data_IF_185994185864
#
_entry.id   IF_185994185864
#
_cell.length_a   1.000
_cell.length_b   1.000
_cell.length_c   1.000
_cell.angle_alpha   90.00
_cell.angle_beta   90.00
_cell.angle_gamma   90.00
#
_symmetry.space_group_name_H-M   'P 1'
#
loop_
_entity.id
_entity.type
_entity.pdbx_description
1 polymer ?
#
# COMPACT_ATOMS: atom_id res chain seq x y z
N UNK A 1 -6.69 -7.12 -8.72
CA UNK A 1 -7.12 -6.54 -7.14
C UNK A 1 -8.43 -6.65 -7.31
N UNK A 2 -9.19 -6.14 -8.44
CA UNK A 2 -10.43 -5.62 -8.26
C UNK A 2 -11.25 -6.76 -8.04
N UNK A 3 -10.86 -8.33 -8.57
CA UNK A 3 -11.59 -9.30 -8.27
C UNK A 3 -11.92 -10.12 -7.38
N UNK A 4 -10.89 -9.76 -6.62
CA UNK A 4 -11.07 -10.27 -5.40
C UNK A 4 -10.78 -9.42 -4.09
N UNK A 5 -10.42 -8.31 -4.60
CA UNK A 5 -10.26 -8.06 -2.91
C UNK A 5 -11.19 -6.30 -3.14
N UNK A 6 -10.35 -5.21 -3.44
CA UNK A 6 -11.28 -4.16 -3.84
C UNK A 6 -12.89 -3.79 -4.49
N UNK A 7 -12.87 -4.72 -5.54
CA UNK A 7 -14.25 -4.89 -5.85
C UNK A 7 -15.51 -5.34 -5.44
N UNK A 8 -15.05 -6.71 -4.58
CA UNK A 8 -16.06 -7.03 -3.44
C UNK A 8 -16.26 -6.24 -2.29
N UNK A 9 -14.94 -5.34 -1.55
CA UNK A 9 -15.13 -4.17 -0.62
C UNK A 9 -16.39 -2.81 -0.97
N UNK A 10 -15.67 -2.23 -2.21
CA UNK A 10 -16.81 -1.49 -2.76
C UNK A 10 -18.32 -1.88 -2.84
N UNK A 11 -18.42 -3.43 -3.27
CA UNK A 11 -19.82 -3.79 -3.59
C UNK A 11 -20.89 -3.87 -1.93
N UNK A 12 -20.05 -4.08 -0.96
CA UNK A 12 -20.38 -4.23 0.40
C UNK A 12 -20.06 -3.03 0.84
N UNK A 13 -20.01 -2.02 0.77
CA UNK A 13 -19.65 -0.74 1.35
C UNK A 13 -20.57 -0.36 1.68
N UNK A 14 -21.71 0.27 2.69
CA UNK A 14 -23.01 1.53 3.15
C UNK A 14 -22.45 2.55 1.85
N UNK A 15 -23.67 3.06 1.27
CA UNK A 15 -23.66 4.28 0.78
C UNK A 15 -22.73 4.36 -0.56
N UNK A 16 -22.46 3.04 -1.16
CA UNK A 16 -21.24 3.11 -2.14
C UNK A 16 -22.00 2.08 -3.62
N UNK A 17 -21.57 2.18 -4.87
CA UNK A 17 -22.47 0.96 -5.65
C UNK A 17 -20.98 1.49 -6.76
N UNK A 18 -20.72 0.41 -7.68
CA UNK A 18 -20.08 0.88 -8.48
C UNK A 18 -20.91 0.80 -10.05
N UNK A 19 -20.50 2.22 -10.54
CA UNK A 19 -21.54 2.53 -11.23
C UNK A 19 -20.90 2.23 -12.69
N UNK A 20 -19.34 2.54 -13.03
CA UNK A 20 -18.77 2.26 -14.14
C UNK A 20 -17.54 1.78 -13.85
N UNK A 21 -17.24 0.83 -14.74
CA UNK A 21 -15.61 0.15 -15.42
C UNK A 21 -14.97 0.58 -16.56
N UNK A 22 -13.56 1.27 -16.37
CA UNK A 22 -12.45 1.77 -17.25
C UNK A 22 -11.19 0.49 -17.34
N UNK A 23 -11.21 0.26 -18.96
CA UNK A 23 -9.82 -0.80 -19.19
C UNK A 23 -9.57 -0.63 -20.99
N UNK A 24 -8.52 0.27 -20.87
CA UNK A 24 -7.68 0.27 -22.25
C UNK A 24 -8.24 -0.85 -23.36
N UNK A 25 -8.02 -2.17 -22.35
CA UNK A 25 -8.41 -3.86 -23.32
C UNK A 25 -9.97 -3.73 -23.20
N UNK A 26 -10.33 -3.61 -24.52
CA UNK A 26 -12.34 -3.39 -24.74
C UNK A 26 -12.64 -4.84 -23.98
N UNK A 27 -12.25 -5.64 -24.47
CA UNK A 27 -12.70 -7.27 -23.96
C UNK A 27 -12.84 -7.56 -22.36
N UNK A 28 -11.57 -6.98 -21.78
CA UNK A 28 -11.61 -7.17 -20.31
C UNK A 28 -12.27 -5.92 -19.70
N UNK A 29 -12.53 -4.69 -20.47
CA UNK A 29 -14.12 -3.73 -19.34
C UNK A 29 -15.25 -4.49 -19.67
N UNK A 30 -15.67 -5.36 -21.03
CA UNK A 30 -17.18 -5.32 -20.89
C UNK A 30 -16.83 -6.76 -20.28
N UNK A 31 -16.17 -7.97 -20.34
CA UNK A 31 -16.48 -8.62 -19.32
C UNK A 31 -16.50 -8.67 -17.66
N UNK A 32 -15.41 -7.80 -17.06
CA UNK A 32 -15.84 -7.19 -15.80
C UNK A 32 -16.93 -6.66 -15.61
N UNK A 33 -17.55 -5.94 -16.63
CA UNK A 33 -18.81 -5.20 -16.06
C UNK A 33 -19.99 -6.30 -16.41
N UNK A 34 -19.87 -7.09 -17.43
CA UNK A 34 -20.61 -8.09 -17.41
C UNK A 34 -20.93 -9.03 -16.16
N UNK A 35 -19.35 -9.79 -15.95
CA UNK A 35 -19.45 -10.54 -14.64
C UNK A 35 -20.00 -10.30 -12.81
N UNK A 36 -19.94 -8.51 -13.15
CA UNK A 36 -19.99 -7.91 -11.88
C UNK A 36 -21.36 -7.09 -11.58
N UNK A 37 -22.02 -7.69 -12.69
CA UNK A 37 -23.52 -6.42 -12.88
C UNK A 37 -23.03 -5.21 -12.85
N UNK A 38 -22.36 -4.50 -13.48
CA UNK A 38 -21.84 -3.07 -13.55
C UNK A 38 -22.76 -2.70 -15.14
N UNK A 39 -23.62 -1.75 -14.77
CA UNK A 39 -23.82 -1.03 -15.97
C UNK A 39 -23.20 -0.76 -17.57
N UNK A 40 -22.28 0.08 -16.93
CA UNK A 40 -21.51 0.93 -17.78
C UNK A 40 -19.70 0.26 -18.23
N UNK A 41 -19.00 0.45 -18.87
CA UNK A 41 -17.82 0.22 -18.97
C UNK A 41 -17.35 1.15 -20.36
N UNK A 42 -15.81 1.92 -19.96
CA UNK A 42 -14.97 2.71 -20.95
C UNK A 42 -14.05 1.72 -21.24
N UNK A 43 -13.37 2.69 -22.41
CA UNK A 43 -12.29 1.94 -23.28
C UNK A 43 -11.19 3.10 -22.84
N UNK A 44 -11.73 4.35 -22.68
CA UNK A 44 -11.03 5.86 -22.33
C UNK A 44 -11.39 6.08 -20.90
N UNK A 45 -10.52 6.79 -20.28
CA UNK A 45 -10.76 7.59 -18.80
C UNK A 45 -11.68 8.69 -18.89
N UNK A 46 -11.43 9.46 -19.76
CA UNK A 46 -11.86 10.72 -19.45
C UNK A 46 -13.60 10.57 -20.02
N UNK A 47 -13.63 9.22 -20.74
CA UNK A 47 -15.28 9.17 -20.85
C UNK A 47 -15.66 8.71 -19.22
N UNK A 48 -14.90 7.99 -18.58
CA UNK A 48 -15.46 7.75 -17.24
C UNK A 48 -15.80 8.48 -16.44
N UNK A 49 -14.18 9.95 -16.54
CA UNK A 49 -14.36 10.55 -15.70
C UNK A 49 -15.34 11.88 -15.84
N UNK A 50 -15.79 12.11 -16.91
CA UNK A 50 -16.54 12.92 -17.23
C UNK A 50 -17.77 12.45 -17.20
N UNK A 51 -18.38 11.42 -16.58
CA UNK A 51 -19.93 10.49 -16.46
C UNK A 51 -20.55 11.17 -15.23
N UNK A 52 -21.53 11.54 -15.62
CA UNK A 52 -22.03 12.59 -14.62
C UNK A 52 -22.92 11.43 -13.15
N UNK A 53 -22.45 10.30 -13.65
CA UNK A 53 -22.90 9.39 -12.41
C UNK A 53 -22.46 8.47 -12.05
N UNK A 54 -20.75 9.61 -11.87
CA UNK A 54 -19.55 8.74 -11.49
C UNK A 54 -19.16 10.00 -10.55
N UNK A 55 -19.40 9.88 -9.23
CA UNK A 55 -19.13 10.37 -7.94
C UNK A 55 -17.53 10.98 -7.64
N UNK A 56 -16.63 9.70 -7.61
CA UNK A 56 -15.38 9.43 -7.40
C UNK A 56 -14.89 8.68 -8.04
N UNK A 57 -13.57 8.37 -8.34
CA UNK A 57 -12.87 7.25 -9.56
C UNK A 57 -11.58 6.62 -8.72
N UNK A 58 -11.66 4.81 -8.54
CA UNK A 58 -10.59 4.07 -7.81
C UNK A 58 -10.20 3.89 -9.44
N UNK A 59 -8.50 4.57 -8.66
CA UNK A 59 -7.57 3.80 -10.12
C UNK A 59 -6.94 2.57 -9.40
N UNK A 60 -6.58 1.37 -10.07
CA UNK A 60 -6.26 0.41 -9.84
C UNK A 60 -5.53 -0.08 -10.78
N UNK A 61 -5.25 0.62 -11.74
CA UNK A 61 -3.89 0.51 -12.54
C UNK A 61 -2.51 0.30 -11.83
N UNK A 62 -1.79 -0.17 -12.86
CA UNK A 62 -0.18 -0.21 -12.57
C UNK A 62 -0.24 1.65 -12.11
N UNK A 63 1.13 1.52 -11.08
CA UNK A 63 1.81 2.68 -10.75
C UNK A 63 2.53 4.00 -11.68
N UNK A 64 2.76 3.72 -13.03
CA UNK A 64 2.81 4.19 -13.55
C UNK A 64 1.72 5.28 -14.41
N UNK A 65 0.72 5.18 -14.10
CA UNK A 65 -0.34 5.96 -14.50
C UNK A 65 -1.59 6.48 -13.31
N UNK A 66 -0.67 6.08 -11.84
CA UNK A 66 -1.54 6.75 -10.98
C UNK A 66 -1.75 8.33 -11.16
N UNK A 67 -0.92 8.68 -11.31
CA UNK A 67 -0.47 10.00 -11.30
C UNK A 67 -1.32 11.27 -12.07
N UNK A 68 -1.48 10.48 -13.44
CA UNK A 68 -2.17 11.09 -14.64
C UNK A 68 -3.38 10.79 -14.30
N UNK A 69 -4.07 9.59 -14.19
CA UNK A 69 -5.26 9.69 -13.72
C UNK A 69 -5.73 10.18 -12.69
N UNK A 70 -5.13 10.44 -11.59
CA UNK A 70 -5.43 10.98 -10.27
C UNK A 70 -6.01 12.52 -10.66
N UNK A 71 -4.57 13.37 -11.18
CA UNK A 71 -4.78 14.56 -12.02
C UNK A 71 -5.81 14.96 -12.61
N UNK A 72 -5.78 13.84 -13.85
CA UNK A 72 -7.15 13.84 -14.68
C UNK A 72 -8.70 14.00 -13.73
N UNK A 73 -8.98 12.94 -12.73
CA UNK A 73 -9.87 12.92 -12.30
C UNK A 73 -10.13 13.98 -11.22
N UNK A 74 -8.61 14.59 -10.73
CA UNK A 74 -9.49 15.68 -9.56
C UNK A 74 -9.55 17.02 -10.31
N UNK A 75 -9.16 17.48 -11.29
CA UNK A 75 -9.16 18.80 -12.43
C UNK A 75 -10.49 19.00 -12.95
N UNK A 76 -11.05 17.20 -13.08
CA UNK A 76 -12.76 16.95 -13.45
C UNK A 76 -13.89 17.07 -12.08
N UNK A 77 -12.94 17.57 -10.80
CA UNK A 77 -14.04 17.48 -9.74
C UNK A 77 -14.15 16.60 -8.83
N UNK A 78 -13.67 15.38 -9.50
CA UNK A 78 -13.82 13.78 -8.87
C UNK A 78 -12.74 13.70 -7.86
N UNK A 79 -13.51 13.09 -6.55
CA UNK A 79 -12.35 12.35 -5.79
C UNK A 79 -11.84 10.91 -6.14
N UNK A 80 -10.52 10.90 -5.54
CA UNK A 80 -9.80 9.58 -5.68
C UNK A 80 -9.46 8.97 -4.44
N UNK A 81 -9.37 7.82 -5.24
CA UNK A 81 -8.91 6.38 -4.11
C UNK A 81 -7.95 5.62 -5.13
N UNK A 82 -6.44 5.85 -4.84
CA UNK A 82 -5.49 4.94 -5.58
C UNK A 82 -5.18 3.88 -4.92
N UNK A 83 -4.95 2.82 -5.85
CA UNK A 83 -3.84 1.75 -5.19
C UNK A 83 -2.34 2.21 -4.49
N UNK A 84 -1.99 1.63 -3.52
CA UNK A 84 -0.52 1.23 -3.28
C UNK A 84 0.51 0.55 -4.30
N UNK A 85 1.36 1.32 -4.57
CA UNK A 85 1.92 2.66 -3.88
C UNK A 85 1.52 3.95 -4.27
N UNK A 86 1.42 5.13 -3.98
CA UNK A 86 0.15 6.14 -4.30
C UNK A 86 1.16 6.38 -5.71
N UNK A 87 2.28 6.50 -6.56
CA UNK A 87 2.60 6.72 -7.37
C UNK A 87 4.01 5.81 -7.37
N UNK A 88 4.52 6.25 -8.82
CA UNK A 88 6.20 5.36 -8.96
C UNK A 88 7.00 6.11 -8.20
N UNK A 89 7.04 7.61 -7.69
CA UNK A 89 7.81 8.47 -7.51
C UNK A 89 7.30 9.38 -5.94
N UNK A 90 8.06 9.60 -5.10
CA UNK A 90 7.72 10.99 -4.13
C UNK A 90 7.58 12.21 -4.89
N UNK A 91 7.92 12.49 -6.40
CA UNK A 91 7.77 13.91 -7.02
C UNK A 91 6.39 13.48 -7.59
N UNK A 92 6.08 12.39 -8.16
CA UNK A 92 4.55 12.40 -8.48
C UNK A 92 3.35 12.58 -7.38
N UNK A 93 3.84 11.72 -6.10
CA UNK A 93 2.88 11.90 -5.16
C UNK A 93 2.94 13.45 -4.75
N UNK A 94 3.81 14.59 -4.73
CA UNK A 94 3.76 15.99 -4.68
C UNK A 94 3.05 16.42 -5.41
N UNK A 95 2.55 15.95 -6.85
CA UNK A 95 2.45 16.44 -7.98
C UNK A 95 0.80 16.09 -7.82
N UNK A 96 0.07 14.80 -7.31
CA UNK A 96 -1.07 14.78 -6.75
C UNK A 96 -1.81 15.39 -5.49
N UNK A 97 -1.01 15.47 -4.54
CA UNK A 97 -1.07 16.44 -3.47
C UNK A 97 -1.19 18.06 -3.48
N UNK A 98 -0.43 18.51 -4.91
CA UNK A 98 -0.46 19.69 -5.23
C UNK A 98 -2.02 20.04 -5.53
N UNK A 99 -2.19 18.90 -6.88
CA UNK A 99 -3.23 19.04 -7.71
C UNK A 99 -4.77 18.96 -6.71
N UNK A 100 -4.73 18.20 -5.78
CA UNK A 100 -5.80 17.66 -4.76
C UNK A 100 -6.28 19.28 -3.85
N UNK A 101 -5.10 19.76 -3.46
CA UNK A 101 -4.45 21.09 -2.85
C UNK A 101 -5.61 22.00 -3.75
N UNK A 102 -4.93 22.35 -4.99
CA UNK A 102 -5.52 23.51 -5.72
C UNK A 102 -7.01 23.14 -5.75
N UNK A 103 -7.78 22.01 -6.39
CA UNK A 103 -9.29 22.04 -6.96
C UNK A 103 -9.97 21.56 -5.77
N UNK A 104 -9.21 21.24 -4.00
CA UNK A 104 -10.00 21.02 -3.45
C UNK A 104 -10.72 20.09 -2.91
N UNK A 105 -10.31 18.92 -4.20
CA UNK A 105 -10.65 17.41 -4.80
C UNK A 105 -10.11 16.58 -3.66
N UNK A 106 -10.51 15.98 -2.74
CA UNK A 106 -9.75 15.05 -1.94
C UNK A 106 -9.35 13.76 -2.24
N UNK A 107 -7.77 13.04 -1.74
CA UNK A 107 -7.41 12.32 -2.47
C UNK A 107 -7.01 11.28 -1.87
N UNK A 108 -7.85 9.92 -1.62
CA UNK A 108 -6.92 8.79 -0.94
C UNK A 108 -6.49 8.03 -1.45
N UNK A 109 -5.94 6.63 -0.38
CA UNK A 109 -4.59 5.81 -1.00
C UNK A 109 -5.09 4.65 -0.62
N UNK A 110 -4.88 3.42 -0.67
CA UNK A 110 -5.14 1.96 -0.39
C UNK A 110 -4.25 1.53 0.47
N UNK A 111 -3.95 2.37 1.39
CA UNK A 111 -2.80 1.88 2.67
C UNK A 111 -4.13 0.66 3.83
N UNK A 112 -4.70 0.24 3.21
CA UNK A 112 -5.79 -0.43 4.13
C UNK A 112 -5.63 -1.05 4.80
N UNK A 113 -4.33 -1.31 5.48
CA UNK A 113 -3.59 -2.06 6.37
C UNK A 113 -3.98 -1.11 8.07
N UNK A 114 -3.93 -0.05 7.61
CA UNK A 114 -4.19 1.05 8.92
C UNK A 114 -5.19 0.90 9.48
N UNK A 115 -6.29 0.17 8.80
CA UNK A 115 -7.89 -0.37 9.46
C UNK A 115 -8.23 -1.25 9.78
N UNK A 116 -7.28 -2.24 9.55
CA UNK A 116 -7.56 -3.92 9.92
C UNK A 116 -7.51 -4.12 11.13
N UNK A 117 -8.27 -4.45 11.92
CA UNK A 117 -8.59 -5.31 13.59
C UNK A 117 -7.07 -5.70 13.84
N UNK A 118 -6.20 -6.55 12.83
CA UNK A 118 -5.08 -7.02 13.53
C UNK A 118 -3.67 -5.77 14.00
N UNK A 119 -3.46 -4.69 12.56
CA UNK A 119 -2.81 -3.58 12.89
C UNK A 119 -3.33 -2.65 14.15
N UNK A 120 -4.71 -2.33 14.42
CA UNK A 120 -5.20 -1.95 15.30
C UNK A 120 -4.92 -2.53 16.59
N UNK A 121 -5.03 -3.59 16.47
CA UNK A 121 -4.48 -4.37 18.25
C UNK A 121 -2.88 -4.25 18.56
N UNK A 122 -1.89 -4.04 17.06
CA UNK A 122 -0.32 -3.85 17.26
C UNK A 122 -0.21 -2.71 17.58
N UNK A 123 -1.29 -1.50 17.39
CA UNK A 123 -1.59 0.08 17.94
C UNK A 123 -1.71 -0.51 19.62
N UNK A 124 -2.75 -0.77 20.24
CA UNK A 124 -3.16 -1.10 20.98
C UNK A 124 -1.80 -1.69 22.34
N UNK A 125 -1.15 -2.28 21.60
CA UNK A 125 -0.28 -3.18 22.27
C UNK A 125 0.81 -2.31 22.72
N UNK A 126 1.23 -1.20 21.73
CA UNK A 126 2.66 -0.76 22.04
C UNK A 126 2.86 0.17 23.46
N UNK A 127 1.99 0.75 24.30
CA UNK A 127 1.91 1.25 25.27
C UNK A 127 2.64 0.22 26.05
N UNK A 128 2.24 -1.24 25.87
CA UNK A 128 2.77 -2.29 27.24
C UNK A 128 4.31 -2.58 27.04
N UNK A 129 4.87 -1.92 26.05
CA UNK A 129 6.12 -2.10 26.06
C UNK A 129 7.07 -0.92 25.99
N UNK A 130 6.71 -0.01 26.72
CA UNK A 130 7.08 1.03 27.32
C UNK A 130 7.39 2.09 25.96
N UNK A 131 8.67 3.04 25.80
CA UNK A 131 9.67 3.76 25.29
C UNK A 131 9.80 2.88 24.20
N UNK A 132 9.22 3.00 22.89
CA UNK A 132 10.35 2.52 21.37
C UNK A 132 12.10 3.07 21.53
N UNK A 133 12.59 1.69 21.11
CA UNK A 133 14.05 1.84 20.82
C UNK A 133 14.70 1.51 20.18
N UNK A 134 13.67 0.84 18.92
CA UNK A 134 14.28 0.21 17.82
C UNK A 134 12.78 -0.43 17.17
N UNK A 135 13.11 -0.65 15.69
CA UNK A 135 12.11 -1.03 14.33
C UNK A 135 12.87 -2.09 13.80
N UNK A 136 12.57 -3.11 13.69
CA UNK A 136 13.16 -4.17 12.81
C UNK A 136 12.39 -4.55 11.62
N UNK A 137 12.92 -4.58 10.52
CA UNK A 137 11.88 -5.31 9.27
C UNK A 137 12.66 -6.37 8.50
N UNK A 138 12.20 -7.68 8.48
CA UNK A 138 12.74 -8.76 8.02
C UNK A 138 11.40 -9.40 7.23
N UNK A 139 12.04 -9.27 5.99
CA UNK A 139 11.01 -9.77 4.76
C UNK A 139 12.08 -10.66 3.63
N UNK A 140 11.66 -11.51 3.45
CA UNK A 140 12.33 -12.85 2.64
C UNK A 140 11.03 -13.18 2.04
N UNK A 141 11.14 -14.00 0.42
CA UNK A 141 10.38 -14.68 -0.29
C UNK A 141 11.58 -15.54 -1.37
N UNK A 142 10.96 -16.79 -2.09
CA UNK A 142 11.31 -17.18 -3.34
C UNK A 142 11.02 -16.29 -4.46
N UNK A 143 11.36 -16.23 -5.21
CA UNK A 143 10.99 -16.05 -6.40
C UNK A 143 9.83 -16.23 -6.49
N UNK A 144 9.20 -16.13 -7.73
CA UNK A 144 7.61 -16.76 -8.35
C UNK A 144 7.89 -17.07 -9.55
N UNK A 145 7.25 -17.89 -9.79
CA UNK A 145 7.49 -18.92 -11.17
C UNK A 145 7.27 -17.68 -12.67
N UNK A 146 6.34 -16.99 -12.35
CA UNK A 146 6.72 -15.86 -13.84
C UNK A 146 7.75 -14.81 -13.67
N UNK A 147 8.77 -14.94 -13.18
CA UNK A 147 9.94 -14.28 -12.58
C UNK A 147 10.78 -14.95 -13.65
N UNK A 148 10.86 -16.13 -13.95
CA UNK A 148 11.72 -17.26 -14.68
C UNK A 148 11.64 -16.74 -16.24
N UNK A 149 10.71 -16.48 -16.55
CA UNK A 149 10.05 -15.92 -18.10
C UNK A 149 10.41 -14.49 -18.62
N UNK A 150 11.27 -14.37 -18.96
CA UNK A 150 12.30 -13.48 -19.48
C UNK A 150 11.93 -12.91 -20.59
N UNK A 151 11.02 -13.57 -21.56
CA UNK A 151 10.06 -12.63 -21.86
C UNK A 151 8.65 -12.44 -21.90
N UNK A 152 7.93 -12.58 -20.47
CA UNK A 152 6.93 -12.34 -20.45
C UNK A 152 6.76 -11.61 -18.63
N UNK A 153 8.08 -10.67 -18.53
CA UNK A 153 8.06 -10.58 -16.89
C UNK A 153 6.70 -10.02 -16.36
N UNK A 154 6.12 -10.13 -15.09
CA UNK A 154 5.39 -9.67 -14.57
C UNK A 154 5.92 -8.00 -14.39
N UNK A 155 4.42 -7.23 -14.53
CA UNK A 155 4.59 -5.34 -14.53
C UNK A 155 5.42 -5.29 -13.43
N UNK A 156 5.71 -6.05 -12.33
CA UNK A 156 5.67 -5.33 -10.81
C UNK A 156 7.14 -5.67 -11.36
N UNK A 157 8.16 -6.39 -11.76
CA UNK A 157 9.57 -6.65 -11.72
C UNK A 157 9.92 -5.54 -12.40
N UNK A 158 9.08 -4.46 -13.57
CA UNK A 158 9.18 -3.65 -14.62
C UNK A 158 10.12 -2.06 -14.50
N UNK A 159 10.65 -2.11 -13.80
CA UNK A 159 10.82 -0.43 -12.86
C UNK A 159 9.94 0.66 -13.80
N UNK A 160 10.19 0.34 -14.77
CA UNK A 160 8.98 2.21 -15.63
C UNK A 160 7.90 1.68 -15.47
N UNK A 161 7.20 0.53 -14.76
CA UNK A 161 5.30 0.46 -14.66
C UNK A 161 5.18 0.17 -13.53
N UNK A 162 6.74 -0.25 -12.63
CA UNK A 162 6.28 -0.62 -11.14
C UNK A 162 6.57 0.67 -10.19
N UNK A 163 7.94 1.05 -10.92
CA UNK A 163 8.66 2.18 -9.67
C UNK A 163 10.08 1.51 -9.63
N UNK A 164 9.69 0.27 -8.98
CA UNK A 164 11.32 -0.24 -8.55
C UNK A 164 11.09 -1.65 -8.24
N UNK A 165 10.42 -2.46 -8.80
CA UNK A 165 10.87 -4.17 -8.74
C UNK A 165 9.47 -4.57 -7.12
N UNK A 166 10.10 -5.58 -7.16
CA UNK A 166 8.90 -6.29 -5.39
C UNK A 166 9.35 -5.27 -4.95
N UNK A 167 10.18 -4.94 -4.49
CA UNK A 167 10.65 -3.56 -3.25
C UNK A 167 9.58 -2.93 -3.08
N UNK A 168 9.15 -2.03 -4.51
CA UNK A 168 8.11 -1.19 -4.54
C UNK A 168 6.67 -1.51 -4.56
N UNK A 169 6.57 -2.68 -5.06
CA UNK A 169 5.12 -2.99 -4.82
C UNK A 169 4.69 -4.06 -3.36
N UNK A 170 5.58 -4.38 -2.78
CA UNK A 170 5.82 -5.30 -1.20
C UNK A 170 5.99 -4.26 0.12
N UNK A 171 7.43 -3.26 0.16
CA UNK A 171 7.91 -3.03 1.03
C UNK A 171 6.85 -1.45 1.68
N UNK A 172 6.31 -0.68 0.66
CA UNK A 172 5.29 0.21 1.03
C UNK A 172 4.05 -0.15 2.44
N UNK A 173 3.76 -1.34 1.91
CA UNK A 173 3.18 -1.74 3.45
C UNK A 173 3.87 -2.11 4.20
N UNK A 174 4.81 -2.22 4.84
CA UNK A 174 5.74 -2.57 5.78
C UNK A 174 6.47 -0.89 5.97
N UNK A 175 6.35 0.03 5.17
CA UNK A 175 7.26 1.44 5.89
C UNK A 175 6.13 2.24 5.92
N UNK A 176 4.84 1.81 5.27
CA UNK A 176 4.07 2.96 5.81
C UNK A 176 3.24 2.34 7.21
N UNK A 177 3.33 1.28 7.47
CA UNK A 177 2.86 0.50 8.74
C UNK A 177 3.81 0.89 9.97
N UNK A 178 4.92 0.92 9.82
CA UNK A 178 5.86 1.29 10.53
C UNK A 178 5.62 2.81 11.12
N UNK A 179 5.72 3.66 9.98
CA UNK A 179 5.37 5.19 9.93
C UNK A 179 3.95 5.45 10.84
N UNK A 180 3.17 4.44 10.24
CA UNK A 180 1.60 4.74 11.29
C UNK A 180 1.59 4.15 12.74
N UNK A 181 2.52 3.45 12.82
CA UNK A 181 2.89 3.07 14.61
C UNK A 181 4.19 3.66 15.31
N UNK A 182 4.77 4.16 15.10
CA UNK A 182 5.78 4.60 15.04
C UNK A 182 5.98 5.96 14.80
N UNK A 183 5.64 6.90 13.99
CA UNK A 183 5.97 8.03 13.48
C UNK A 183 6.46 8.52 12.23
N UNK A 184 6.59 9.85 11.69
CA UNK A 184 7.27 9.93 10.24
C UNK A 184 8.90 9.68 10.42
N UNK A 185 9.21 9.01 9.29
CA UNK A 185 10.52 8.67 8.96
C UNK A 185 11.37 9.83 7.95
N UNK A 186 12.14 10.50 9.30
CA UNK A 186 12.59 12.05 8.30
C UNK A 186 14.07 11.46 7.66
N UNK A 187 14.84 10.55 7.68
CA UNK A 187 16.25 10.29 7.06
C UNK A 187 16.18 8.62 7.11
N UNK A 188 16.76 8.18 5.44
CA UNK A 188 16.42 6.58 5.57
C UNK A 188 17.71 7.04 4.53
N UNK A 189 18.60 5.90 4.42
CA UNK A 189 19.81 5.24 3.75
C UNK A 189 19.23 3.82 3.35
N UNK A 190 19.83 3.24 2.23
CA UNK A 190 19.36 1.84 1.44
C UNK A 190 20.79 1.59 0.69
N UNK A 191 21.11 0.16 0.36
CA UNK A 191 21.66 -0.75 -0.14
C UNK A 191 21.15 -1.45 -0.60
N UNK A 192 21.21 -1.41 -2.43
CA UNK A 192 20.29 -1.98 -3.04
C UNK A 192 21.25 -3.11 -4.05
N UNK A 193 21.10 -4.74 -4.40
CA UNK A 193 21.30 -5.24 -5.37
C UNK A 193 20.54 -6.38 -6.02
N UNK A 194 21.14 -6.45 -7.59
CA UNK A 194 20.46 -7.55 -8.08
C UNK A 194 21.17 -9.13 -7.98
N UNK A 195 20.98 -9.75 -7.16
CA UNK A 195 21.41 -11.15 -6.96
C UNK A 195 21.12 -12.28 -7.72
N UNK A 196 19.69 -12.33 -7.80
CA UNK A 196 18.89 -13.24 -8.98
C UNK A 196 18.95 -12.94 -10.42
N UNK A 197 19.36 -12.29 -10.91
CA UNK A 197 19.50 -11.55 -12.37
C UNK A 197 18.58 -12.21 -13.23
N UNK A 198 17.40 -12.17 -12.55
CA UNK A 198 15.80 -12.60 -12.88
C UNK A 198 15.31 -11.66 -13.58
N UNK A 199 15.64 -10.53 -13.50
CA UNK A 199 14.72 -8.73 -13.94
C UNK A 199 16.01 -8.10 -13.75
N UNK A 200 15.70 -6.83 -14.13
CA UNK A 200 16.47 -5.69 -14.22
C UNK A 200 16.26 -5.08 -12.80
N UNK A 201 14.89 -5.33 -11.70
CA UNK A 201 14.93 -4.23 -10.73
C UNK A 201 15.86 -5.27 -9.54
N UNK A 202 16.28 -4.19 -8.24
CA UNK A 202 16.69 -4.28 -7.08
C UNK A 202 15.35 -5.78 -6.94
N UNK A 203 16.20 -6.82 -6.62
CA UNK A 203 15.85 -8.10 -5.83
C UNK A 203 16.31 -8.14 -4.10
N UNK A 204 17.68 -7.57 -3.77
CA UNK A 204 17.83 -7.08 -2.78
C UNK A 204 18.05 -5.87 -2.05
N UNK A 205 17.59 -5.78 -0.92
CA UNK A 205 17.98 -3.98 -0.49
C UNK A 205 17.75 -4.67 1.38
N UNK A 206 18.78 -3.77 1.54
CA UNK A 206 19.17 -3.34 3.14
C UNK A 206 19.10 -1.96 3.22
N UNK A 207 18.54 -1.63 4.56
CA UNK A 207 18.35 -0.18 4.98
C UNK A 207 18.21 0.10 6.37
N UNK A 208 18.46 1.44 6.29
CA UNK A 208 18.26 1.85 7.86
C UNK A 208 17.76 3.32 7.76
N UNK A 209 16.78 3.97 8.84
CA UNK A 209 15.79 4.76 9.13
C UNK A 209 16.09 5.03 10.46
N UNK A 210 15.64 6.64 10.47
CA UNK A 210 15.69 7.42 11.48
C UNK A 210 14.24 8.07 11.55
N UNK A 211 13.14 8.29 12.74
CA UNK A 211 12.37 8.61 13.06
C UNK A 211 12.47 9.87 13.57
N UNK A 212 11.30 10.51 13.08
CA UNK A 212 11.08 12.10 13.80
C UNK A 212 11.16 12.48 15.37
N UNK A 213 10.67 11.50 15.72
CA UNK A 213 11.20 11.19 18.00
C UNK A 213 12.22 10.58 18.25
N UNK A 214 13.16 10.88 17.12
CA UNK A 214 14.47 10.11 17.58
C UNK A 214 14.72 8.70 17.62
N UNK A 215 13.70 7.49 17.34
CA UNK A 215 13.64 6.17 17.28
C UNK A 215 14.73 6.00 16.20
N UNK A 216 15.26 4.95 16.25
CA UNK A 216 16.45 4.23 14.51
C UNK A 216 15.46 2.93 14.05
N UNK A 217 15.64 2.59 12.96
CA UNK A 217 15.18 0.94 12.66
C UNK A 217 16.42 1.08 11.68
N UNK A 218 16.25 -0.78 11.04
CA UNK A 218 16.30 -1.54 9.85
C UNK A 218 15.27 -2.00 9.40
N UNK A 219 15.69 -2.17 8.08
CA UNK A 219 14.76 -3.30 7.36
C UNK A 219 15.92 -4.15 6.23
N UNK A 220 15.21 -5.03 6.05
CA UNK A 220 15.94 -6.08 4.99
C UNK A 220 14.87 -6.85 3.90
N UNK A 221 15.09 -6.61 2.81
CA UNK A 221 14.46 -7.19 1.48
C UNK A 221 15.00 -8.49 0.85
N UNK A 222 14.53 -9.68 0.56
CA UNK A 222 14.97 -10.46 -0.27
C UNK A 222 14.04 -11.14 -1.37
N UNK A 223 13.78 -10.95 -2.39
CA UNK A 223 13.14 -11.49 -3.46
C UNK A 223 13.25 -12.75 -3.97
N UNK A 224 14.60 -13.41 -3.82
CA UNK A 224 15.35 -14.34 -4.59
C UNK A 224 15.75 -15.52 -3.64
N UNK A 225 15.50 -15.14 -2.27
CA UNK A 225 15.51 -16.10 -1.06
C UNK A 225 15.20 -17.70 -1.49
N UNK A 226 15.67 -19.11 -0.60
CA UNK A 226 15.58 -19.98 -0.68
C UNK A 226 13.76 -19.64 0.44
N UNK A 227 12.97 -20.71 -0.37
CA UNK A 227 11.73 -21.57 0.54
C UNK A 227 11.98 -21.24 2.49
N UNK A 228 13.41 -21.98 2.48
CA UNK A 228 13.57 -22.64 4.10
C UNK A 228 14.21 -20.49 5.03
N UNK A 229 14.31 -19.35 3.68
CA UNK A 229 15.03 -18.15 4.50
C UNK A 229 13.66 -17.32 4.47
N UNK A 230 12.16 -17.94 3.92
CA UNK A 230 10.93 -17.24 4.13
C UNK A 230 10.39 -16.77 4.83
N UNK A 231 10.31 -15.25 5.36
CA UNK A 231 10.16 -14.54 6.69
C UNK A 231 9.51 -13.37 6.33
N UNK A 232 8.61 -12.88 7.01
CA UNK A 232 7.68 -11.93 7.34
C UNK A 232 7.38 -11.31 8.72
N UNK A 233 8.53 -10.69 8.93
CA UNK A 233 8.85 -10.43 10.53
C UNK A 233 8.62 -8.85 10.68
N UNK A 234 8.06 -8.11 11.61
CA UNK A 234 8.50 -6.82 11.93
C UNK A 234 8.27 -6.91 13.26
N UNK A 235 9.50 -6.18 14.08
CA UNK A 235 9.94 -6.26 15.57
C UNK A 235 10.03 -4.82 15.80
N UNK A 236 8.86 -4.64 16.77
CA UNK A 236 8.88 -3.30 17.85
C UNK A 236 9.35 -3.21 19.04
N UNK A 237 10.62 -3.00 19.34
CA UNK A 237 11.56 -3.01 20.47
C UNK A 237 10.92 -1.91 21.61
N UNK A 238 10.40 -2.01 22.59
CA UNK A 238 10.81 -1.13 24.06
C UNK A 238 11.80 -1.66 24.48
N UNK A 239 11.45 -0.47 25.87
CA UNK A 239 12.28 -0.34 27.37
C UNK A 239 11.59 -1.49 28.14
N UNK A 240 10.17 -1.87 27.69
CA UNK A 240 9.81 -3.12 29.07
C UNK A 240 9.63 -3.93 27.86
N UNK A 241 9.51 -4.10 26.66
CA UNK A 241 9.13 -5.70 26.17
C UNK A 241 9.33 -5.30 24.37
N UNK A 242 8.54 -6.11 23.94
CA UNK A 242 8.74 -6.26 22.34
C UNK A 242 7.23 -6.88 21.70
N UNK A 243 7.09 -5.84 20.63
CA UNK A 243 6.14 -6.90 19.86
C UNK A 243 6.19 -7.66 18.45
N UNK A 244 6.41 -8.69 18.02
CA UNK A 244 6.07 -8.94 16.95
C UNK A 244 4.99 -9.69 16.10
N UNK A 245 5.24 -8.75 14.70
CA UNK A 245 3.92 -9.39 13.75
C UNK A 245 4.52 -9.81 12.48
N UNK A 246 3.65 -9.59 11.93
CA UNK A 246 3.66 -9.84 9.96
C UNK A 246 2.88 -9.00 9.25
N UNK A 247 3.38 -8.21 8.06
CA UNK A 247 2.27 -7.71 7.31
C UNK A 247 1.43 -8.65 6.61
N UNK A 248 1.78 -10.02 5.70
CA UNK A 248 1.14 -10.62 4.56
C UNK A 248 0.48 -11.86 5.17
N UNK A 249 1.70 -12.25 5.91
CA UNK A 249 0.94 -14.24 6.90
C UNK A 249 0.14 -13.71 7.73
N UNK A 250 -0.04 -12.70 8.47
CA UNK A 250 -0.92 -12.53 9.33
C UNK A 250 -1.10 -13.48 10.67
N UNK A 251 0.52 -14.11 11.01
CA UNK A 251 0.63 -15.21 11.97
C UNK A 251 0.19 -14.27 13.12
N UNK A 252 0.17 -15.14 14.58
CA UNK A 252 -0.36 -14.46 15.86
C UNK A 252 0.64 -13.39 16.23
N UNK A 253 0.18 -12.04 16.74
CA UNK A 253 1.08 -10.88 17.14
C UNK A 253 1.81 -11.39 18.35
N UNK A 254 2.59 -11.56 18.72
CA UNK A 254 3.55 -12.33 20.02
C UNK A 254 3.55 -10.87 20.65
N UNK A 255 3.72 -10.60 21.85
CA UNK A 255 4.24 -9.61 22.98
C UNK A 255 4.91 -10.40 24.05
N UNK A 256 6.11 -9.92 24.12
CA UNK A 256 7.48 -10.51 24.87
C UNK A 256 7.74 -9.18 26.20
N UNK A 257 6.97 -9.59 27.26
CA UNK A 257 7.47 -8.69 28.32
C UNK A 257 7.83 -9.42 29.85
N UNK A 258 7.88 -8.98 30.91
CA UNK A 258 7.91 -9.21 32.08
C UNK A 258 7.28 -10.49 32.15
N UNK A 259 6.40 -10.74 31.65
CA UNK A 259 5.05 -11.48 32.35
C UNK A 259 5.69 -12.94 31.51
N UNK A 260 6.12 -12.81 30.67
CA UNK A 260 6.57 -14.08 29.26
C UNK A 260 6.02 -13.26 27.92
N UNK A 261 6.19 -14.30 26.99
CA UNK A 261 5.05 -14.73 25.65
C UNK A 261 3.69 -14.80 25.42
N UNK A 262 2.78 -13.57 25.27
CA UNK A 262 1.91 -13.46 24.93
C UNK A 262 0.94 -13.78 23.47
N UNK A 263 0.08 -14.54 22.97
CA UNK A 263 0.07 -14.77 21.72
C UNK A 263 -1.43 -14.14 21.19
N UNK A 264 -1.78 -13.22 20.10
CA UNK A 264 -3.04 -12.44 19.75
C UNK A 264 -3.22 -13.02 18.11
N UNK A 265 -3.96 -13.78 18.23
CA UNK A 265 -4.81 -14.20 16.59
C UNK A 265 -5.96 -13.67 16.64
N UNK A 266 -5.83 -12.49 15.82
CA UNK A 266 -6.61 -11.44 15.17
C UNK A 266 -7.33 -12.32 14.07
N UNK A 267 -8.40 -11.98 14.02
CA UNK A 267 -8.79 -12.64 12.43
C UNK A 267 -9.12 -11.43 11.39
N UNK A 268 -8.93 -11.22 10.12
CA UNK A 268 -9.36 -10.70 9.55
C UNK A 268 -10.48 -10.52 8.82
N UNK A 269 -11.20 -9.14 8.20
CA UNK A 269 -12.21 -9.73 7.56
C UNK A 269 -11.99 -10.27 6.33
N UNK A 270 -13.18 -10.97 5.48
CA UNK A 270 -13.09 -11.49 4.77
C UNK A 270 -12.48 -11.46 3.30
N UNK A 271 -12.63 -9.10 2.97
CA UNK A 271 -12.54 -8.73 2.45
C UNK A 271 -11.71 -7.53 2.95
N UNK A 272 -10.13 -7.64 2.83
CA UNK A 272 -9.14 -7.02 3.67
C UNK A 272 -9.22 -5.32 3.32
N UNK A 273 -9.98 -4.96 2.19
CA UNK A 273 -9.79 -3.44 2.11
C UNK A 273 -11.09 -3.31 2.45
N UNK A 274 -12.42 -3.95 2.59
CA UNK A 274 -13.20 -3.26 3.14
C UNK A 274 -13.35 -2.41 4.10
N UNK A 275 -12.84 -2.34 5.19
CA UNK A 275 -12.98 -1.43 6.37
C UNK A 275 -11.98 0.36 5.86
N UNK A 276 -10.97 0.05 4.81
CA UNK A 276 -10.78 1.64 4.43
C UNK A 276 -11.48 1.94 3.25
N UNK A 277 -12.32 0.75 2.69
CA UNK A 277 -13.47 1.42 1.68
C UNK A 277 -14.67 1.90 1.99
N UNK A 278 -14.82 1.30 3.47
CA UNK A 278 -16.17 2.03 4.30
C UNK A 278 -15.43 3.70 4.59
N UNK A 279 -14.43 3.35 5.50
CA UNK A 279 -13.96 5.13 5.75
C UNK A 279 -14.25 5.75 4.73
N UNK A 280 -13.11 5.73 3.67
CA UNK A 280 -13.14 6.61 2.34
C UNK A 280 -14.86 6.67 2.04
N UNK A 281 -15.77 6.14 1.46
CA UNK A 281 -17.24 6.48 2.06
C UNK A 281 -17.69 6.97 2.47
N UNK A 282 -17.74 6.88 3.76
CA UNK A 282 -18.40 7.60 5.02
C UNK A 282 -17.28 8.72 5.29
N UNK A 283 -15.99 9.43 4.72
CA UNK A 283 -16.10 10.47 4.37
C UNK A 283 -16.41 10.89 3.62
N UNK A 284 -16.63 10.78 2.26
CA UNK A 284 -17.15 11.21 1.18
C UNK A 284 -18.59 11.84 1.60
N UNK A 285 -19.29 10.84 2.24
CA UNK A 285 -20.58 11.14 2.40
C UNK A 285 -20.75 12.17 3.59
N UNK A 286 -19.74 12.91 4.03
CA UNK A 286 -19.71 13.68 5.72
C UNK A 286 -19.92 12.66 6.61
N UNK A 287 -19.56 11.18 6.61
CA UNK A 287 -20.83 10.46 7.90
C UNK A 287 -18.94 10.65 8.82
N UNK A 288 -17.70 10.75 8.51
CA UNK A 288 -16.54 10.85 9.52
C UNK A 288 -15.39 10.80 8.45
N UNK A 289 -14.34 10.59 8.55
CA UNK A 289 -13.23 11.44 8.52
C UNK A 289 -12.12 10.03 8.04
N UNK A 290 -11.63 10.09 7.05
CA UNK A 290 -10.85 8.96 6.72
C UNK A 290 -9.40 9.78 6.47
N UNK A 291 -8.28 8.91 7.15
CA UNK A 291 -7.02 9.33 7.97
C UNK A 291 -6.11 9.06 6.44
N UNK A 292 -6.33 8.10 5.97
CA UNK A 292 -5.45 7.40 4.79
C UNK A 292 -5.74 8.17 3.78
N UNK A 293 -4.84 9.46 3.69
CA UNK A 293 -4.96 10.61 2.87
C UNK A 293 -3.58 10.45 1.69
N UNK A 294 -3.87 11.23 0.71
CA UNK A 294 -2.50 11.53 -0.34
C UNK A 294 -1.47 12.12 0.20
N UNK A 295 -1.58 13.31 1.35
CA UNK A 295 -0.67 13.44 2.47
C UNK A 295 -0.12 12.69 3.35
N UNK A 296 -0.64 12.08 3.93
CA UNK A 296 -0.38 10.99 5.05
C UNK A 296 0.41 9.83 4.00
N UNK A 297 0.24 9.35 3.21
CA UNK A 297 0.70 8.40 2.37
C UNK A 297 1.89 8.95 1.61
N UNK A 298 2.05 9.95 1.64
CA UNK A 298 2.96 10.53 0.34
C UNK A 298 4.39 10.13 1.22
N UNK A 299 5.02 10.55 2.58
CA UNK A 299 5.65 9.77 2.83
C UNK A 299 6.69 8.62 2.84
N UNK A 300 5.82 7.51 2.63
CA UNK A 300 5.87 6.21 2.09
C UNK A 300 6.97 6.21 0.74
N UNK A 301 6.49 6.73 -0.06
CA UNK A 301 6.84 7.22 -1.45
C UNK A 301 8.53 7.89 -1.33
N UNK A 302 8.59 8.40 -0.43
CA UNK A 302 9.70 9.14 0.06
C UNK A 302 10.98 8.42 0.64
N UNK A 303 10.76 7.89 1.43
CA UNK A 303 11.42 6.58 2.29
C UNK A 303 11.90 6.17 1.40
N UNK A 304 10.81 4.96 0.45
CA UNK A 304 11.26 4.18 -0.56
C UNK A 304 12.20 4.62 -1.80
N UNK A 305 12.27 5.98 -1.89
CA UNK A 305 13.03 6.33 -3.10
C UNK A 305 14.14 6.90 -2.66
N UNK A 306 14.50 7.50 -1.77
CA UNK A 306 15.60 7.40 -0.16
C UNK A 306 16.45 6.16 -0.27
N UNK A 307 15.64 5.09 -0.12
CA UNK A 307 16.34 3.62 0.10
C UNK A 307 17.02 3.38 -1.01
N UNK A 308 16.01 3.43 -2.55
CA UNK A 308 16.51 3.01 -3.31
C UNK A 308 17.70 4.13 -4.32
N UNK A 309 18.11 5.21 -3.40
CA UNK A 309 19.01 6.33 -4.20
C UNK A 309 18.49 6.89 -5.24
N UNK A 310 17.26 7.53 -5.59
CA UNK A 310 16.72 7.97 -6.65
C UNK A 310 16.58 9.64 -6.47
N UNK A 311 17.12 10.15 -5.33
CA UNK A 311 17.82 11.76 -4.92
C UNK A 311 18.61 11.54 -3.76
#
# INVERSE_FOLDING_TARGET
MTEKKSGPAFAKAEGSAIEAVMSRDKAKAQSYAERHNIRKWYTDAMDLIEDPNVDAVYIATPPSSHATYAVMAMKAGKPVYIEKPMAQSYDECMRINRVSRETGVPCFVAYYRRYLPYFLKVKELIPQIGKLINVQIRFAQPPKELDYNSTNLPWRVIPDISGGGYFYDLAPHQIDMVQELCGCIIDAYGLCSNRGGLYQAEDTVSACFKFENGLVGSGSWCFVADESAKEDRIELIGDKGMICFSIFTFQPIALHDSEGRHEFDIPNPEHVQFPLVQAVVDHLNGKGVCSCDGISATPTNWVMDRILGKF
#
